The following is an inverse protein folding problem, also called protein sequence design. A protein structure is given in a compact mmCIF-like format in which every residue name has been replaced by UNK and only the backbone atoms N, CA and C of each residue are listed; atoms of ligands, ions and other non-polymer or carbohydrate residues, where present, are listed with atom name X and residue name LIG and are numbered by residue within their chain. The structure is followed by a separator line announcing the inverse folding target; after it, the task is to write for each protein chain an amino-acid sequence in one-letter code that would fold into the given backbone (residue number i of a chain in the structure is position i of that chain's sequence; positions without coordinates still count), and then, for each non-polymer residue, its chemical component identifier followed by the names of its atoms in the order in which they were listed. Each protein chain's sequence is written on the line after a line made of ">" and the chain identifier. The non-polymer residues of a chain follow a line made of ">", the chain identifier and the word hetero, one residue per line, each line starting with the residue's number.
data_IF_226287801849
#
_entry.id   IF_226287801849
#
_cell.length_a   1.000
_cell.length_b   1.000
_cell.length_c   1.000
_cell.angle_alpha   90.00
_cell.angle_beta   90.00
_cell.angle_gamma   90.00
#
_symmetry.space_group_name_H-M   'P 1'
#
loop_
_entity.id
_entity.type
_entity.pdbx_description
1 polymer ?
#
# COMPACT_ATOMS: atom_id res chain seq x y z
N UNK A 1 -12.22 -30.53 0.02
CA UNK A 1 -11.64 -30.27 1.43
C UNK A 1 -10.59 -28.62 1.12
N UNK A 2 -10.57 -27.85 1.45
CA UNK A 2 -9.79 -26.73 1.39
C UNK A 2 -7.92 -27.41 1.33
N UNK A 3 -7.18 -27.15 0.66
CA UNK A 3 -6.06 -27.06 1.03
C UNK A 3 -4.81 -26.32 1.92
N UNK A 4 -4.10 -26.64 2.19
CA UNK A 4 -3.19 -25.90 3.05
C UNK A 4 -2.65 -24.12 2.02
N UNK A 5 -2.65 -24.42 0.64
CA UNK A 5 -2.60 -22.84 -0.22
C UNK A 5 -3.48 -22.45 -0.01
N UNK A 6 -4.71 -22.79 -0.45
CA UNK A 6 -6.16 -22.10 -0.52
C UNK A 6 -6.30 -21.70 1.36
N UNK A 7 -6.24 -22.33 2.15
CA UNK A 7 -6.44 -21.59 3.64
C UNK A 7 -5.47 -20.60 3.98
N UNK A 8 -4.16 -20.77 3.13
CA UNK A 8 -3.22 -19.76 3.37
C UNK A 8 -3.27 -18.41 2.54
N UNK A 9 -3.91 -18.44 1.37
CA UNK A 9 -4.11 -17.35 0.39
C UNK A 9 -5.45 -16.56 0.98
N UNK A 10 -6.42 -17.26 1.68
CA UNK A 10 -7.37 -16.38 2.08
C UNK A 10 -7.23 -15.91 3.31
N UNK A 11 -6.25 -16.05 4.40
CA UNK A 11 -5.79 -15.65 5.65
C UNK A 11 -5.02 -14.30 5.23
N UNK A 12 -4.05 -14.87 3.89
CA UNK A 12 -3.30 -13.86 3.70
C UNK A 12 -4.38 -12.13 3.09
N UNK A 13 -4.96 -12.27 2.36
CA UNK A 13 -6.45 -11.82 2.12
C UNK A 13 -7.07 -10.72 3.30
N UNK A 14 -7.66 -11.73 4.14
CA UNK A 14 -8.65 -10.99 5.45
C UNK A 14 -7.25 -10.09 6.03
N UNK A 15 -5.90 -10.60 6.35
CA UNK A 15 -5.13 -9.21 6.49
C UNK A 15 -5.12 -8.55 6.07
N UNK A 16 -5.05 -8.22 4.71
CA UNK A 16 -4.96 -7.30 3.82
C UNK A 16 -6.50 -6.26 3.88
N UNK A 17 -7.33 -7.15 3.91
CA UNK A 17 -8.54 -6.43 4.18
C UNK A 17 -8.74 -5.82 5.83
N UNK A 18 -8.28 -6.48 6.57
CA UNK A 18 -8.23 -5.54 7.70
C UNK A 18 -6.98 -4.42 8.16
N UNK A 19 -6.26 -4.80 7.25
CA UNK A 19 -5.49 -3.34 7.66
C UNK A 19 -6.10 -2.04 6.90
N UNK A 20 -6.44 -2.25 6.02
CA UNK A 20 -7.95 -1.47 5.35
C UNK A 20 -9.06 -1.12 5.97
N UNK A 21 -9.30 -2.01 6.47
CA UNK A 21 -10.46 -1.31 7.24
C UNK A 21 -10.11 -0.47 8.80
N UNK A 22 -8.97 -1.21 9.37
CA UNK A 22 -8.23 -0.09 10.01
C UNK A 22 -7.93 1.17 9.72
N UNK A 23 -6.90 1.61 8.59
CA UNK A 23 -6.81 2.18 7.95
C UNK A 23 -7.95 3.29 8.05
N UNK A 24 -9.39 2.94 6.92
CA UNK A 24 -10.46 4.09 6.97
C UNK A 24 -10.97 4.14 8.29
N UNK A 25 -11.49 3.29 9.75
CA UNK A 25 -11.04 3.44 10.83
C UNK A 25 -10.55 4.62 11.65
N UNK A 26 -9.30 4.57 11.40
CA UNK A 26 -8.44 5.67 12.38
C UNK A 26 -8.61 7.03 11.29
N UNK A 27 -9.01 6.87 10.32
CA UNK A 27 -9.02 8.49 8.97
C UNK A 27 -10.37 8.95 9.85
N UNK A 28 -11.50 8.32 10.07
CA UNK A 28 -12.84 8.68 10.59
C UNK A 28 -12.67 8.62 11.86
N UNK A 29 -11.47 8.68 13.21
CA UNK A 29 -11.76 8.53 14.51
C UNK A 29 -11.29 10.13 15.01
N UNK A 30 -11.97 10.66 15.91
CA UNK A 30 -11.56 12.00 16.20
C UNK A 30 -11.08 11.91 17.72
N UNK A 31 -11.51 10.74 18.36
CA UNK A 31 -10.56 9.78 19.56
C UNK A 31 -9.34 9.49 19.37
N UNK A 32 -8.49 10.49 19.78
CA UNK A 32 -6.77 10.36 19.28
C UNK A 32 -6.04 9.09 19.96
N UNK A 33 -6.65 8.79 21.52
CA UNK A 33 -6.28 7.29 22.14
C UNK A 33 -7.03 6.38 20.99
N UNK A 34 -8.00 6.48 20.51
CA UNK A 34 -8.46 4.59 19.70
C UNK A 34 -7.85 5.19 18.51
N UNK A 35 -7.67 6.24 18.05
CA UNK A 35 -6.94 6.62 16.50
C UNK A 35 -5.67 5.59 16.85
N UNK A 36 -4.83 5.83 17.86
CA UNK A 36 -3.13 5.12 18.10
C UNK A 36 -3.55 3.92 18.40
N UNK A 37 -4.61 3.53 19.01
CA UNK A 37 -4.84 2.03 19.00
C UNK A 37 -5.24 1.41 17.44
N UNK A 38 -6.10 2.12 17.02
CA UNK A 38 -6.67 1.42 15.39
C UNK A 38 -4.94 1.21 14.69
N UNK A 39 -3.57 2.63 14.84
CA UNK A 39 -3.02 2.14 14.47
C UNK A 39 -1.56 0.79 14.87
N UNK A 40 -1.20 0.99 16.21
CA UNK A 40 -1.42 -0.14 16.65
C UNK A 40 -1.40 -1.39 15.80
N UNK A 41 -2.92 -1.65 16.21
CA UNK A 41 -3.79 -2.97 15.59
C UNK A 41 -2.83 -3.22 14.01
N UNK A 42 -3.25 -2.13 13.18
CA UNK A 42 -2.79 -2.29 11.67
C UNK A 42 -1.33 -3.09 11.43
N UNK A 43 -0.72 -2.37 12.26
CA UNK A 43 1.04 -2.35 12.13
C UNK A 43 1.08 -4.40 12.72
N UNK A 44 0.10 -4.43 13.40
CA UNK A 44 0.00 -6.28 14.38
C UNK A 44 -0.27 -6.64 13.03
N UNK A 45 -1.55 -6.31 12.66
CA UNK A 45 -1.72 -7.08 11.25
C UNK A 45 -0.69 -7.54 10.03
N UNK A 46 -0.31 -5.71 9.95
CA UNK A 46 0.68 -6.39 8.74
C UNK A 46 1.66 -7.29 9.02
N UNK A 47 2.16 -7.27 10.38
CA UNK A 47 3.73 -8.24 10.80
C UNK A 47 3.18 -9.60 10.52
N UNK A 48 1.61 -9.37 11.30
CA UNK A 48 1.52 -10.92 10.73
C UNK A 48 1.17 -11.59 9.75
N UNK A 49 0.70 -10.56 8.40
CA UNK A 49 0.55 -10.89 7.28
C UNK A 49 1.52 -11.54 6.27
N UNK A 50 2.99 -10.39 7.01
CA UNK A 50 4.14 -10.38 6.60
C UNK A 50 5.01 -12.41 7.04
N UNK A 51 4.84 -12.23 8.19
CA UNK A 51 5.14 -13.72 8.70
C UNK A 51 4.62 -15.06 8.17
N UNK A 52 2.92 -14.56 7.77
CA UNK A 52 1.98 -15.82 7.10
C UNK A 52 2.69 -16.36 5.63
N UNK A 53 2.94 -14.44 4.72
CA UNK A 53 3.58 -14.64 3.26
C UNK A 53 4.73 -15.10 3.35
N UNK A 54 5.77 -14.50 4.04
CA UNK A 54 7.26 -16.16 4.60
C UNK A 54 7.07 -17.34 4.43
N UNK A 55 6.39 -17.76 5.17
CA UNK A 55 5.66 -19.59 5.21
C UNK A 55 5.24 -19.53 4.24
N UNK A 56 4.11 -18.87 3.09
CA UNK A 56 4.04 -19.21 2.23
C UNK A 56 4.45 -19.57 0.82
N UNK A 57 5.57 -18.30 0.79
CA UNK A 57 6.81 -18.54 -0.35
C UNK A 57 7.32 -19.81 0.00
N UNK A 58 7.92 -19.94 1.23
CA UNK A 58 8.65 -21.21 1.73
C UNK A 58 8.28 -22.65 1.20
N UNK A 59 6.94 -22.52 1.20
CA UNK A 59 5.63 -23.87 0.88
C UNK A 59 5.42 -23.59 -0.94
N UNK A 60 5.87 -22.63 -1.14
CA UNK A 60 4.97 -22.67 -3.09
C UNK A 60 3.90 -22.03 -3.13
N UNK A 61 3.03 -21.64 -2.14
CA UNK A 61 1.64 -21.47 -2.17
C UNK A 61 1.03 -20.15 -2.47
N UNK A 62 2.71 -19.33 -2.02
CA UNK A 62 2.18 -17.55 -2.56
C UNK A 62 3.16 -17.10 -3.25
N UNK A 63 2.99 -16.14 -4.42
CA UNK A 63 3.83 -15.44 -4.91
C UNK A 63 4.00 -14.39 -5.35
N UNK A 64 4.98 -13.56 -4.23
CA UNK A 64 4.64 -11.63 -3.84
C UNK A 64 4.48 -11.09 -5.61
N UNK A 65 4.20 -10.35 -5.78
CA UNK A 65 5.07 -9.14 -6.79
C UNK A 65 6.23 -9.20 -7.03
N UNK A 66 6.84 -9.57 -7.80
CA UNK A 66 8.47 -9.30 -8.32
C UNK A 66 8.80 -7.24 -8.15
N UNK A 67 9.89 -7.54 -8.29
CA UNK A 67 10.58 -6.07 -8.75
C UNK A 67 10.41 -5.43 -9.88
N UNK A 68 9.72 -3.98 -9.88
CA UNK A 68 9.21 -3.43 -11.59
C UNK A 68 10.59 -3.76 -12.22
N UNK A 69 10.45 -4.10 -13.76
CA UNK A 69 11.46 -3.27 -14.47
C UNK A 69 12.15 -2.18 -14.14
N UNK A 70 13.43 -2.13 -14.77
CA UNK A 70 14.53 -0.62 -14.15
C UNK A 70 13.73 0.13 -15.22
N UNK A 71 13.66 0.02 -16.59
CA UNK A 71 13.65 0.70 -17.65
C UNK A 71 12.01 1.32 -17.59
N UNK A 72 11.22 0.35 -17.06
CA UNK A 72 9.32 0.84 -16.58
C UNK A 72 9.78 1.99 -15.36
N UNK A 73 10.55 1.73 -14.57
CA UNK A 73 10.98 2.58 -13.15
C UNK A 73 11.62 4.00 -13.78
N UNK A 74 12.51 4.12 -14.93
CA UNK A 74 13.16 5.11 -15.29
C UNK A 74 11.84 6.06 -16.30
N UNK A 75 11.33 5.39 -16.96
CA UNK A 75 10.26 6.04 -18.16
C UNK A 75 9.35 6.35 -17.24
N UNK A 76 8.75 5.65 -16.28
CA UNK A 76 7.74 6.75 -14.99
C UNK A 76 8.32 7.42 -14.08
N UNK A 77 9.39 7.56 -14.13
CA UNK A 77 10.38 8.99 -13.36
C UNK A 77 10.40 9.85 -14.35
N UNK A 78 10.41 9.80 -15.63
CA UNK A 78 11.07 10.74 -16.56
C UNK A 78 9.55 11.67 -16.74
N UNK A 79 8.79 10.51 -16.82
CA UNK A 79 7.58 11.31 -17.31
C UNK A 79 6.82 12.11 -15.98
N UNK A 80 6.64 11.56 -14.93
CA UNK A 80 6.73 12.36 -13.59
C UNK A 80 6.89 13.58 -13.70
N UNK A 81 8.78 13.60 -13.50
CA UNK A 81 9.24 14.73 -13.10
C UNK A 81 8.76 16.02 -14.58
N UNK A 82 8.98 15.66 -15.63
CA UNK A 82 8.38 16.11 -16.97
C UNK A 82 6.56 17.09 -16.71
N UNK A 83 5.74 16.01 -15.71
CA UNK A 83 4.39 16.67 -15.49
C UNK A 83 4.72 17.32 -14.38
N UNK A 84 5.39 17.65 -13.67
CA UNK A 84 5.75 18.21 -12.25
C UNK A 84 6.13 19.96 -13.05
N UNK A 85 7.19 19.56 -14.07
CA UNK A 85 7.51 20.59 -14.34
C UNK A 85 6.89 21.64 -15.32
N UNK A 86 6.01 20.81 -15.67
CA UNK A 86 4.95 21.64 -16.55
C UNK A 86 4.07 22.07 -15.60
N UNK A 87 3.62 21.49 -14.54
CA UNK A 87 2.42 22.09 -13.71
C UNK A 87 3.20 23.41 -12.78
N UNK A 88 4.18 23.49 -12.73
CA UNK A 88 5.07 24.79 -12.04
C UNK A 88 4.81 25.54 -13.21
N UNK A 89 5.35 25.68 -14.40
CA UNK A 89 5.16 26.44 -15.30
C UNK A 89 3.87 27.01 -15.78
N UNK A 90 3.21 26.65 -15.18
CA UNK A 90 1.58 27.09 -15.28
C UNK A 90 1.29 28.18 -14.32
N UNK A 91 1.76 28.26 -13.03
CA UNK A 91 1.62 29.10 -11.54
C UNK A 91 3.17 30.08 -11.96
N UNK A 92 3.92 30.26 -13.15
CA UNK A 92 5.03 31.16 -12.92
C UNK A 92 4.65 32.25 -13.60
N UNK A 93 3.78 32.04 -14.44
CA UNK A 93 3.80 33.30 -16.03
C UNK A 93 3.36 34.57 -14.77
N UNK A 94 3.74 35.84 -14.81
CA UNK A 94 3.54 37.40 -14.60
C UNK A 94 2.51 37.71 -15.46
N UNK A 95 1.56 37.61 -15.32
CA UNK A 95 0.54 38.47 -16.42
C UNK A 95 -0.62 37.99 -16.53
N UNK A 96 -1.47 38.51 -16.12
CA UNK A 96 -3.10 38.61 -16.77
C UNK A 96 -3.75 39.31 -14.92
N UNK A 97 -4.08 40.56 -15.13
CA UNK A 97 -4.25 41.67 -14.67
C UNK A 97 -5.68 41.65 -15.09
N UNK A 98 -6.88 41.06 -14.25
CA UNK A 98 -8.09 42.07 -14.09
C UNK A 98 -8.70 42.76 -12.95
#
# INVERSE_FOLDING_TARGET
>A
MLSNKDMANDVLEMYKVFATELTKAAAECSNTQLKQTLHQMRSTVEQRQESLAQMAIREGWYLPAGSADQQEINRIRSFVEQSQAAAQHHYASPGLRF
#
